data_IF_953612581556
#
_entry.id   IF_953612581556
#
_cell.length_a   1.000
_cell.length_b   1.000
_cell.length_c   1.000
_cell.angle_alpha   90.00
_cell.angle_beta   90.00
_cell.angle_gamma   90.00
#
_symmetry.space_group_name_H-M   'P 1'
#
loop_
_entity.id
_entity.type
_entity.pdbx_description
1 polymer ?
#
# COMPACT_ATOMS: atom_id res chain seq x y z
N UNK A 1 0.84 8.61 -2.80
CA UNK A 1 1.67 7.08 -2.13
C UNK A 1 1.77 5.46 -3.13
N UNK A 2 1.66 6.06 -3.98
CA UNK A 2 2.12 4.69 -5.14
C UNK A 2 3.46 4.23 -5.01
N UNK A 3 4.32 5.34 -5.44
CA UNK A 3 5.81 4.95 -4.60
C UNK A 3 6.32 4.67 -3.83
N UNK A 4 6.02 5.01 -2.57
CA UNK A 4 6.18 4.45 -1.09
C UNK A 4 5.63 2.92 -0.93
N UNK A 5 3.78 3.21 -1.42
CA UNK A 5 3.15 1.65 -0.82
C UNK A 5 4.09 0.68 -1.83
N UNK A 6 4.47 0.46 -3.60
CA UNK A 6 5.19 -0.47 -4.27
C UNK A 6 6.79 -0.28 -3.04
N UNK A 7 7.67 0.70 -2.77
CA UNK A 7 8.43 0.07 -1.86
C UNK A 7 8.60 -0.84 -0.73
N UNK A 8 7.34 -0.84 -0.09
CA UNK A 8 6.95 -0.98 1.47
C UNK A 8 6.70 -2.45 0.73
N UNK A 9 5.63 -2.81 0.03
CA UNK A 9 4.93 -4.35 -0.57
C UNK A 9 6.11 -5.24 -1.06
N UNK A 10 7.21 -4.39 -2.08
CA UNK A 10 8.15 -5.52 -2.48
C UNK A 10 9.46 -5.89 -1.40
N UNK A 11 9.70 -5.05 -0.45
CA UNK A 11 10.03 -5.14 0.37
C UNK A 11 9.59 -6.42 1.43
N UNK A 12 7.77 -6.40 1.52
CA UNK A 12 6.96 -7.65 2.12
C UNK A 12 6.65 -8.92 1.23
N UNK A 13 7.42 -9.91 1.22
CA UNK A 13 6.94 -11.11 0.28
C UNK A 13 5.92 -11.39 0.35
N UNK A 14 5.29 -12.03 1.58
CA UNK A 14 3.76 -12.36 1.29
C UNK A 14 2.66 -10.96 1.33
N UNK A 15 3.27 -9.82 1.25
CA UNK A 15 2.18 -8.77 0.60
C UNK A 15 2.39 -9.07 -0.50
N UNK A 16 3.12 -9.04 -1.39
CA UNK A 16 3.56 -8.93 -3.00
C UNK A 16 2.68 -10.25 -3.19
N UNK A 17 2.80 -11.58 -2.92
CA UNK A 17 1.62 -12.77 -3.12
C UNK A 17 0.53 -12.47 -3.40
N UNK A 18 0.09 -11.88 -2.06
CA UNK A 18 -1.02 -11.61 -2.38
C UNK A 18 -1.73 -10.37 -3.50
N UNK A 19 -0.81 -9.75 -3.61
CA UNK A 19 -1.05 -8.54 -4.60
C UNK A 19 -1.48 -9.54 -5.93
N UNK A 20 -0.10 -10.39 -6.65
CA UNK A 20 -0.16 -11.09 -7.63
C UNK A 20 -0.92 -12.17 -7.57
N UNK A 21 -1.40 -12.99 -6.49
CA UNK A 21 -3.13 -14.02 -6.19
C UNK A 21 -4.01 -12.72 -6.66
N UNK A 22 -4.58 -11.59 -6.27
CA UNK A 22 -5.20 -11.37 -6.86
C UNK A 22 -5.29 -10.43 -8.55
N UNK A 23 -4.08 -10.19 -8.95
CA UNK A 23 -3.63 -9.75 -10.33
C UNK A 23 -4.20 -11.11 -11.16
N UNK A 24 -4.05 -12.12 -10.55
CA UNK A 24 -4.30 -13.22 -11.33
C UNK A 24 -5.51 -13.12 -11.99
N UNK A 25 -6.46 -13.37 -11.05
CA UNK A 25 -8.48 -13.17 -11.06
C UNK A 25 -8.96 -11.88 -12.91
N UNK A 26 -7.78 -11.43 -12.82
CA UNK A 26 -7.87 -10.46 -13.66
C UNK A 26 -7.45 -10.98 -15.23
N UNK A 27 -7.33 -11.87 -14.91
CA UNK A 27 -6.61 -12.93 -16.33
C UNK A 27 -8.08 -13.14 -17.32
N UNK A 28 -9.13 -13.26 -16.62
CA UNK A 28 -10.27 -13.76 -17.17
C UNK A 28 -11.10 -12.89 -18.35
N UNK A 29 -10.28 -11.33 -18.63
CA UNK A 29 -11.18 -10.56 -19.08
C UNK A 29 -9.85 -10.55 -20.88
N UNK A 30 -9.99 -11.49 -21.59
CA UNK A 30 -9.89 -11.51 -22.87
C UNK A 30 -8.81 -10.51 -23.66
N UNK A 31 -9.95 -9.43 -23.61
CA UNK A 31 -10.00 -8.35 -24.14
C UNK A 31 -8.62 -6.99 -23.37
N UNK A 32 -8.77 -7.42 -22.03
CA UNK A 32 -8.31 -6.16 -21.35
C UNK A 32 -7.33 -6.39 -19.93
N UNK A 33 -7.04 -8.15 -19.84
CA UNK A 33 -6.03 -9.03 -19.27
C UNK A 33 -4.24 -7.65 -18.63
N UNK A 34 -4.10 -7.40 -19.88
CA UNK A 34 -2.28 -7.25 -19.79
C UNK A 34 -2.83 -5.93 -19.78
N UNK A 35 -3.75 -5.20 -19.64
CA UNK A 35 -4.23 -3.52 -18.85
C UNK A 35 -4.30 -3.86 -17.43
N UNK A 36 -4.97 -4.68 -16.72
CA UNK A 36 -5.55 -4.64 -15.66
C UNK A 36 -4.28 -5.48 -15.04
N UNK A 37 -3.43 -6.58 -15.63
CA UNK A 37 -2.34 -6.99 -14.94
C UNK A 37 -0.93 -5.71 -14.39
N UNK A 38 -1.40 -4.43 -15.54
CA UNK A 38 -0.44 -3.53 -15.15
C UNK A 38 -1.01 -2.32 -13.81
N UNK A 39 -2.28 -2.31 -14.32
CA UNK A 39 -3.37 -1.28 -13.28
C UNK A 39 -3.53 -1.70 -11.70
N UNK A 40 -3.97 -2.82 -11.87
CA UNK A 40 -4.48 -3.47 -10.49
C UNK A 40 -3.62 -3.25 -9.62
N UNK A 41 -2.42 -3.96 -9.65
CA UNK A 41 -1.06 -3.96 -8.43
C UNK A 41 -0.59 -2.37 -8.37
N UNK A 42 -0.75 -1.45 -9.02
CA UNK A 42 -0.87 0.01 -9.16
C UNK A 42 -1.68 0.53 -8.28
N UNK A 43 -2.99 0.26 -8.34
CA UNK A 43 -3.67 0.57 -7.30
C UNK A 43 -4.16 0.17 -5.89
N UNK A 44 -3.65 -1.25 -6.11
CA UNK A 44 -3.00 -1.81 -4.96
C UNK A 44 -1.79 -1.26 -3.75
N UNK A 45 -0.84 -1.09 -4.59
CA UNK A 45 0.28 0.20 -4.44
C UNK A 45 -0.35 0.92 -3.71
N UNK A 46 -1.03 1.91 -4.22
CA UNK A 46 -1.80 3.04 -3.63
C UNK A 46 -2.64 3.23 -2.83
N UNK A 47 -3.25 2.03 -2.64
CA UNK A 47 -4.15 1.96 -1.32
C UNK A 47 -3.08 1.69 -0.21
N UNK A 48 -2.74 0.71 -0.15
CA UNK A 48 -1.38 -0.15 0.58
C UNK A 48 -1.00 1.25 1.32
N UNK A 49 -0.07 2.12 0.40
CA UNK A 49 0.86 2.93 0.69
C UNK A 49 -0.02 4.17 1.59
N UNK A 50 -1.12 4.74 0.99
CA UNK A 50 -2.10 5.59 1.66
C UNK A 50 -2.30 4.87 3.07
N UNK A 51 -2.97 3.79 3.69
CA UNK A 51 -3.21 3.48 4.42
C UNK A 51 -1.99 3.43 5.81
N UNK A 52 -0.64 2.97 5.39
CA UNK A 52 0.67 3.11 5.53
C UNK A 52 1.04 4.33 6.28
N UNK A 53 0.96 4.93 4.96
CA UNK A 53 1.32 6.52 5.20
C UNK A 53 0.58 7.25 6.63
N UNK A 54 -0.92 7.21 6.51
CA UNK A 54 -1.83 7.20 7.56
C UNK A 54 -1.33 6.94 8.71
N UNK A 55 -1.43 5.72 8.83
CA UNK A 55 -0.97 4.63 10.10
C UNK A 55 0.09 5.46 10.91
N UNK A 56 1.02 5.99 9.88
CA UNK A 56 2.95 6.30 10.66
C UNK A 56 2.64 7.72 10.95
N UNK A 57 1.35 8.46 9.94
CA UNK A 57 1.03 10.11 10.49
C UNK A 57 0.83 10.45 11.70
N UNK A 58 -0.32 9.34 12.12
CA UNK A 58 -0.82 9.14 13.43
C UNK A 58 -0.41 8.57 14.40
N UNK A 59 0.26 8.01 14.53
CA UNK A 59 1.38 7.60 15.43
C UNK A 59 2.31 8.66 15.67
N UNK A 60 3.05 9.03 14.71
CA UNK A 60 3.70 10.06 14.86
C UNK A 60 3.43 11.63 15.46
N UNK A 61 2.27 11.62 15.34
CA UNK A 61 1.38 12.85 15.85
C UNK A 61 1.05 12.73 17.37
N UNK A 62 0.37 11.28 17.07
CA UNK A 62 -0.07 11.13 19.05
C UNK A 62 1.31 10.84 19.55
N UNK A 63 2.45 10.56 19.40
CA UNK A 63 3.58 10.57 20.08
C UNK A 63 4.49 12.25 20.34
N UNK A 64 3.65 12.77 19.47
CA UNK A 64 4.42 14.57 19.56
C UNK A 64 3.50 15.18 20.09
N UNK A 65 2.04 14.72 20.43
CA UNK A 65 1.22 15.24 21.18
C UNK A 65 1.40 14.72 22.61
N UNK A 66 1.47 13.59 22.88
CA UNK A 66 2.44 13.17 24.42
C UNK A 66 3.17 13.53 24.84
N UNK A 67 4.33 13.87 24.15
CA UNK A 67 5.80 14.53 24.46
C UNK A 67 5.75 15.91 24.53
N UNK A 68 4.81 16.83 24.13
CA UNK A 68 4.30 18.13 24.23
C UNK A 68 3.64 18.22 25.59
N UNK A 69 2.97 17.48 26.16
CA UNK A 69 1.98 17.47 27.38
C UNK A 69 2.73 17.16 28.62
N UNK A 70 4.14 16.16 28.20
CA UNK A 70 4.76 16.16 29.41
C UNK A 70 6.04 17.26 29.46
N UNK A 71 6.76 17.99 28.30
CA UNK A 71 7.14 19.34 28.74
C UNK A 71 6.57 20.71 29.17
N UNK A 72 5.33 20.24 29.55
CA UNK A 72 4.92 21.49 29.77
C UNK A 72 4.63 21.09 31.30
#
# INVERSE_FOLDING_TARGET
FMVGGGILTHGLPPVHHLFEDWASYTTVVPTFGHLLQGVVPALLNVAFGLVAGGVVLATVSALGAVRARFKA
#
